data_IF_896223552639
#
_entry.id   IF_896223552639
#
_cell.length_a   1.000
_cell.length_b   1.000
_cell.length_c   1.000
_cell.angle_alpha   90.00
_cell.angle_beta   90.00
_cell.angle_gamma   90.00
#
_symmetry.space_group_name_H-M   'P 1'
#
loop_
_entity.id
_entity.type
_entity.pdbx_description
1 polymer ?
#
# COMPACT_ATOMS: atom_id res chain seq x y z
N UNK A 1 -11.63 -8.24 2.01
CA UNK A 1 -11.85 -7.07 3.30
C UNK A 1 -11.83 -5.74 2.41
N UNK A 2 -12.18 -4.47 3.65
CA UNK A 2 -11.72 -3.17 2.57
C UNK A 2 -10.81 -2.88 3.41
N UNK A 3 -9.80 -1.52 2.90
CA UNK A 3 -8.89 -0.49 3.61
C UNK A 3 -8.93 -0.45 5.17
N UNK A 4 -10.32 0.19 5.92
CA UNK A 4 -10.32 0.29 7.16
C UNK A 4 -10.58 -0.75 7.61
N UNK A 5 -10.91 -2.03 7.58
CA UNK A 5 -10.75 -3.61 8.22
C UNK A 5 -9.25 -3.72 8.32
N UNK A 6 -8.36 -3.60 6.84
CA UNK A 6 -7.08 -3.92 7.25
C UNK A 6 -6.18 -2.98 7.99
N UNK A 7 -6.85 -1.84 8.47
CA UNK A 7 -5.74 -1.11 9.49
C UNK A 7 -5.95 -1.03 10.54
N UNK A 8 -7.40 -1.66 10.56
CA UNK A 8 -7.77 -2.05 11.81
C UNK A 8 -7.17 -3.38 12.71
N UNK A 9 -6.83 -4.14 11.80
CA UNK A 9 -6.25 -5.63 11.70
C UNK A 9 -4.20 -5.36 12.19
N UNK A 10 -4.05 -4.18 11.01
CA UNK A 10 -2.96 -4.40 11.38
C UNK A 10 -2.04 -3.47 11.69
N UNK A 11 -3.35 -2.27 12.47
CA UNK A 11 -2.69 -1.13 13.52
C UNK A 11 -1.79 -0.59 12.62
N UNK A 12 -2.18 -0.10 10.97
CA UNK A 12 -1.52 0.68 10.22
C UNK A 12 -1.58 1.76 10.15
N UNK A 13 -0.41 2.60 10.18
CA UNK A 13 -0.52 4.21 10.71
C UNK A 13 -0.86 5.14 8.88
N UNK A 14 -2.03 5.85 8.98
CA UNK A 14 -2.56 6.76 7.66
C UNK A 14 -1.41 7.64 7.24
N UNK A 15 -1.08 7.30 6.34
CA UNK A 15 -0.54 8.74 5.94
C UNK A 15 -1.41 9.74 4.70
N UNK A 16 -2.01 8.87 4.05
CA UNK A 16 -3.44 9.43 3.18
C UNK A 16 -4.00 8.54 2.92
N UNK A 17 -5.18 9.06 2.92
CA UNK A 17 -6.80 8.08 3.08
C UNK A 17 -7.48 8.52 1.71
N UNK A 18 -7.65 7.52 0.97
CA UNK A 18 -8.74 8.16 -0.06
C UNK A 18 -10.15 7.89 0.15
N UNK A 19 -9.91 6.24 0.55
CA UNK A 19 -11.54 6.33 0.72
C UNK A 19 -11.43 4.43 1.82
N UNK A 20 -11.72 4.71 2.81
CA UNK A 20 -11.51 3.35 3.65
C UNK A 20 -12.59 1.87 3.23
N UNK A 21 -13.56 2.58 2.72
CA UNK A 21 -14.92 1.06 1.91
C UNK A 21 -14.05 0.92 0.68
N UNK A 22 -12.75 1.06 0.38
CA UNK A 22 -12.47 0.22 -1.21
C UNK A 22 -12.07 -0.49 -0.68
N UNK A 23 -12.39 -2.02 -1.32
CA UNK A 23 -12.40 -3.22 -1.28
C UNK A 23 -11.02 -3.51 -2.25
N UNK A 24 -10.61 -4.67 -1.23
CA UNK A 24 -8.88 -4.99 -1.67
C UNK A 24 -9.05 -7.06 -2.51
N UNK A 25 -8.95 -7.03 -3.20
CA UNK A 25 -9.02 -8.08 -3.60
C UNK A 25 -8.07 -8.71 -3.90
N UNK A 26 -6.48 -8.40 -3.85
CA UNK A 26 -5.46 -9.33 -3.99
C UNK A 26 -4.28 -8.52 -3.59
N UNK A 27 -3.33 -8.68 -3.19
CA UNK A 27 -1.94 -8.46 -2.49
C UNK A 27 -0.94 -8.81 -3.16
N UNK A 28 0.53 -7.68 -3.51
CA UNK A 28 1.40 -7.94 -4.25
C UNK A 28 2.81 -7.12 -3.14
N UNK A 29 3.40 -7.97 -3.03
CA UNK A 29 4.65 -7.53 -2.15
C UNK A 29 6.01 -7.60 -3.15
N UNK A 30 6.42 -6.33 -3.28
CA UNK A 30 7.34 -6.44 -4.00
C UNK A 30 8.44 -4.65 -3.90
N UNK A 31 9.50 -4.53 -4.36
CA UNK A 31 10.22 -3.61 -4.04
C UNK A 31 11.04 -3.15 -5.98
N UNK A 32 10.65 -3.70 -7.25
CA UNK A 32 10.71 -3.71 -8.20
C UNK A 32 9.68 -3.59 -9.04
N UNK A 33 9.76 -2.14 -9.46
CA UNK A 33 8.65 -1.59 -10.07
C UNK A 33 7.57 -2.73 -11.22
N UNK A 34 8.74 -2.91 -12.12
CA UNK A 34 8.28 -3.61 -13.25
C UNK A 34 7.39 -4.81 -12.79
N UNK A 35 8.29 -6.04 -11.53
CA UNK A 35 7.13 -6.78 -11.29
C UNK A 35 5.98 -6.83 -10.79
N UNK A 36 5.77 -5.22 -9.81
CA UNK A 36 4.50 -4.57 -9.94
C UNK A 36 3.66 -4.19 -10.91
N UNK A 37 4.24 -3.39 -11.75
CA UNK A 37 3.35 -3.20 -12.99
C UNK A 37 2.81 -4.76 -13.76
N UNK A 38 3.66 -5.71 -13.63
CA UNK A 38 2.99 -7.41 -14.11
C UNK A 38 1.92 -7.70 -13.28
N UNK A 39 2.60 -8.05 -11.86
CA UNK A 39 1.58 -8.36 -10.99
C UNK A 39 1.03 -8.21 -10.16
N UNK A 40 1.09 -6.72 -9.95
CA UNK A 40 -0.59 -6.35 -9.47
C UNK A 40 -2.09 -6.33 -10.01
N UNK A 41 -2.38 -6.93 -9.04
CA UNK A 41 -3.86 -7.08 -10.19
C UNK A 41 -4.57 -6.03 -9.67
N UNK A 42 -5.87 -5.92 -10.55
CA UNK A 42 -7.01 -4.78 -9.90
C UNK A 42 -7.23 -4.83 -8.67
N UNK A 43 -7.07 -3.68 -7.63
CA UNK A 43 -7.86 -3.51 -6.74
C UNK A 43 -6.89 -4.66 -5.85
N UNK A 44 -5.45 -4.42 -5.57
CA UNK A 44 -4.71 -5.23 -4.81
C UNK A 44 -4.37 -4.24 -3.84
N UNK A 45 -3.62 -4.80 -2.76
CA UNK A 45 -2.95 -3.77 -2.11
C UNK A 45 -1.45 -4.26 -2.02
N UNK A 46 -0.60 -3.51 -1.81
CA UNK A 46 0.63 -2.92 -2.58
C UNK A 46 1.93 -2.81 -1.13
N UNK A 47 2.38 -3.87 -0.83
CA UNK A 47 3.56 -4.28 0.48
C UNK A 47 5.41 -3.66 -0.12
N UNK A 48 5.63 -2.89 0.07
CA UNK A 48 6.76 -2.15 -0.26
C UNK A 48 7.45 -1.54 0.91
N UNK A 49 8.78 -0.82 0.74
CA UNK A 49 9.35 0.04 1.55
C UNK A 49 10.00 0.95 0.64
N UNK A 50 9.47 0.97 -0.53
CA UNK A 50 9.57 2.28 -1.41
C UNK A 50 9.24 3.64 -0.87
N UNK A 51 9.33 4.55 -0.88
CA UNK A 51 9.01 5.78 -0.13
C UNK A 51 9.43 6.80 -0.92
N UNK A 52 9.56 6.63 -2.31
CA UNK A 52 9.81 7.89 -3.17
C UNK A 52 8.73 7.89 -4.02
N UNK A 53 8.51 9.31 -5.01
CA UNK A 53 7.65 9.67 -5.50
C UNK A 53 7.12 9.04 -6.47
N UNK A 54 7.84 8.07 -7.16
CA UNK A 54 7.63 7.59 -8.22
C UNK A 54 6.34 6.61 -8.03
N UNK A 55 6.31 5.61 -6.85
CA UNK A 55 5.52 4.82 -6.31
C UNK A 55 3.66 4.88 -6.51
N UNK A 56 3.55 6.63 -6.16
CA UNK A 56 1.91 6.91 -6.58
C UNK A 56 1.39 6.91 -8.10
N UNK A 57 2.58 7.01 -9.02
CA UNK A 57 2.31 6.84 -10.66
C UNK A 57 2.08 5.57 -11.00
N UNK A 58 3.01 4.24 -10.40
CA UNK A 58 2.71 3.18 -10.67
C UNK A 58 1.34 2.53 -9.90
N UNK A 59 1.15 2.94 -8.48
CA UNK A 59 -0.01 2.73 -7.63
C UNK A 59 -1.12 3.26 -8.91
N UNK A 60 -1.14 4.70 -9.21
CA UNK A 60 -2.59 4.86 -10.11
C UNK A 60 -2.32 4.09 -11.63
N UNK A 61 -1.27 3.85 -12.28
CA UNK A 61 -1.45 2.93 -13.44
C UNK A 61 -2.02 1.48 -13.00
N UNK A 62 -1.63 0.78 -11.84
CA UNK A 62 -2.22 -0.47 -11.96
C UNK A 62 -3.47 -0.69 -10.81
N UNK A 63 -4.18 0.43 -10.90
CA UNK A 63 -5.50 0.96 -9.87
C UNK A 63 -5.06 -0.16 -9.09
N UNK A 64 -4.59 0.26 -7.91
CA UNK A 64 -3.81 0.15 -6.46
C UNK A 64 -4.72 0.51 -5.82
N UNK A 65 -5.61 -0.33 -4.67
CA UNK A 65 -6.47 0.07 -3.69
C UNK A 65 -5.78 0.98 -2.25
N UNK A 66 -4.67 0.36 -1.69
CA UNK A 66 -3.48 1.06 -1.20
C UNK A 66 -2.44 0.61 -1.34
N UNK A 67 -1.42 1.24 -1.16
CA UNK A 67 0.03 1.19 -0.56
C UNK A 67 0.58 1.29 0.72
N UNK A 68 1.39 0.06 0.99
CA UNK A 68 1.87 0.03 2.66
C UNK A 68 3.22 0.00 2.56
N UNK A 69 3.74 1.24 3.60
CA UNK A 69 5.37 1.29 3.61
C UNK A 69 5.54 0.55 4.93
N UNK A 70 6.53 -0.28 4.24
CA UNK A 70 7.11 -1.62 5.57
C UNK A 70 7.92 -0.66 6.12
N UNK A 71 8.31 -1.91 6.84
CA UNK A 71 10.17 -1.61 7.63
C UNK A 71 10.12 -0.73 8.60
N UNK A 72 8.83 0.49 8.94
CA UNK A 72 8.79 1.60 9.79
C UNK A 72 9.36 2.60 8.37
N UNK A 73 9.08 2.68 7.20
CA UNK A 73 9.62 3.86 6.59
C UNK A 73 8.64 4.76 6.21
N UNK A 74 9.13 5.79 6.50
CA UNK A 74 8.37 7.16 6.69
C UNK A 74 8.48 7.96 5.41
N UNK A 75 7.45 8.64 4.79
CA UNK A 75 7.37 8.66 3.73
C UNK A 75 7.58 10.25 3.92
N UNK A 76 8.41 10.93 2.93
CA UNK A 76 8.79 12.62 2.64
C UNK A 76 7.27 13.44 2.57
N UNK A 77 6.86 14.26 3.00
CA UNK A 77 6.20 14.91 2.59
C UNK A 77 5.62 15.07 0.71
N UNK A 78 7.01 15.16 0.09
CA UNK A 78 6.74 14.96 -1.33
C UNK A 78 5.39 14.21 -2.12
N UNK A 79 5.88 13.02 -1.32
CA UNK A 79 5.00 11.84 -1.34
C UNK A 79 3.61 11.71 -1.36
N UNK A 80 3.76 12.21 0.40
CA UNK A 80 2.39 12.67 0.85
C UNK A 80 1.63 13.61 0.02
N UNK A 81 1.90 14.09 -0.44
CA UNK A 81 0.82 15.10 -1.80
C UNK A 81 1.09 14.42 -2.57
N UNK A 82 1.76 14.18 -2.97
CA UNK A 82 1.72 13.76 -4.36
C UNK A 82 0.88 11.92 -4.24
N UNK A 83 0.53 11.85 -3.53
CA UNK A 83 -0.31 10.28 -3.58
C UNK A 83 -1.91 11.43 -2.93
N UNK A 84 -2.04 12.39 -2.41
CA UNK A 84 -2.80 13.40 -2.23
C UNK A 84 -3.45 13.64 -3.58
N UNK A 85 -2.40 14.15 -4.44
CA UNK A 85 -3.01 14.70 -6.19
C UNK A 85 -3.45 13.31 -6.97
N UNK A 86 -2.87 12.14 -6.15
CA UNK A 86 -3.23 11.29 -7.61
C UNK A 86 -4.13 9.89 -7.01
N UNK A 87 -5.08 10.56 -5.66
CA UNK A 87 -5.72 9.74 -5.49
C UNK A 87 -5.50 8.24 -4.82
N UNK A 88 -3.86 8.31 -3.98
CA UNK A 88 -3.97 6.93 -3.45
C UNK A 88 -3.63 7.07 -2.37
N UNK A 89 -4.00 5.95 -1.85
CA UNK A 89 -4.53 5.46 -0.25
C UNK A 89 -2.50 5.06 0.02
N UNK A 90 -2.22 5.68 1.24
CA UNK A 90 -0.94 5.59 1.76
C UNK A 90 -0.98 5.31 3.13
N UNK A 91 -0.35 4.16 3.45
CA UNK A 91 -0.15 3.61 4.86
C UNK A 91 0.82 3.31 5.48
N UNK A 92 1.30 2.70 6.55
CA UNK A 92 2.55 2.50 7.29
C UNK A 92 2.24 1.35 8.06
N UNK A 93 3.91 0.64 8.04
CA UNK A 93 3.86 -0.48 9.60
C UNK A 93 4.77 -0.77 9.61
N UNK A 94 5.38 -0.95 10.74
CA UNK A 94 6.68 -1.23 11.78
C UNK A 94 7.36 -2.62 11.19
N UNK A 95 6.17 -3.59 10.53
CA UNK A 95 6.79 -5.10 10.20
C UNK A 95 7.52 -4.98 9.06
N UNK A 96 8.73 -5.74 8.80
CA UNK A 96 8.80 -5.98 7.50
C UNK A 96 8.45 -6.83 6.75
N UNK A 97 8.71 -6.80 5.45
CA UNK A 97 7.35 -7.31 4.31
C UNK A 97 6.97 -8.48 4.35
N UNK A 98 8.14 -9.26 4.89
CA UNK A 98 7.23 -10.59 4.98
C UNK A 98 6.24 -11.32 6.26
N UNK A 99 7.15 -10.03 7.63
CA UNK A 99 6.13 -10.44 8.38
C UNK A 99 4.23 -9.51 8.54
N UNK A 100 4.52 -8.65 7.80
CA UNK A 100 3.19 -8.05 7.31
C UNK A 100 2.32 -9.03 6.30
N UNK A 101 3.31 -9.28 5.26
CA UNK A 101 2.59 -10.50 4.37
C UNK A 101 1.98 -11.65 5.16
N UNK A 102 2.97 -12.26 6.22
CA UNK A 102 2.63 -13.28 7.11
C UNK A 102 1.12 -13.25 7.70
N UNK A 103 1.11 -12.02 8.27
CA UNK A 103 -0.28 -11.77 9.03
C UNK A 103 -1.63 -11.15 8.16
N UNK A 104 -1.32 -10.35 7.38
CA UNK A 104 -2.15 -10.58 6.31
C UNK A 104 -2.67 -11.87 6.14
N UNK A 105 -2.21 -13.05 5.51
CA UNK A 105 -2.21 -14.14 4.76
C UNK A 105 -3.58 -14.95 6.07
N UNK A 106 -3.31 -14.47 7.46
CA UNK A 106 -3.67 -15.33 7.89
C UNK A 106 -5.10 -14.38 8.60
N UNK A 107 -5.55 -13.35 8.06
CA UNK A 107 -6.76 -12.52 8.24
C UNK A 107 -7.78 -12.33 6.65
N UNK A 108 -7.05 -12.91 5.51
CA UNK A 108 -7.56 -13.84 4.58
C UNK A 108 -8.70 -14.67 4.73
#
# INVERSE_FOLDING_TARGET
MTVGELIKQMDLTVFNMVDENEVIYNFCASDLFSYVMDKAKYKCCWLTIMSNVNITAVARIAEISAVVLCDGVQPHYTLIEKAKEQNITLLGCNLPIFQASAKISQTL
#
